data_IF_943637855063
#
_entry.id   IF_943637855063
#
_cell.length_a   1.000
_cell.length_b   1.000
_cell.length_c   1.000
_cell.angle_alpha   90.00
_cell.angle_beta   90.00
_cell.angle_gamma   90.00
#
_symmetry.space_group_name_H-M   'P 1'
#
loop_
_entity.id
_entity.type
_entity.pdbx_description
1 polymer ?
#
# COMPACT_ATOMS: atom_id res chain seq x y z
N UNK A 1 1.58 -0.29 11.08
CA UNK A 1 2.27 -0.85 9.82
C UNK A 1 1.55 -0.73 8.81
N UNK A 2 2.22 -0.94 7.51
CA UNK A 2 1.08 -0.44 6.49
C UNK A 2 1.40 -1.22 5.25
N UNK A 3 0.95 -0.74 3.59
CA UNK A 3 1.21 -0.83 2.72
C UNK A 3 1.45 0.40 1.86
N UNK A 4 2.45 0.89 0.60
CA UNK A 4 1.82 1.87 -0.19
C UNK A 4 2.25 1.49 -1.43
N UNK A 5 1.45 2.12 -2.58
CA UNK A 5 1.62 2.11 -3.88
C UNK A 5 2.04 3.21 -3.57
N UNK A 6 3.02 3.74 -4.97
CA UNK A 6 3.67 4.74 -5.60
C UNK A 6 4.13 4.86 -6.65
N UNK A 7 4.13 5.99 -7.48
CA UNK A 7 5.33 5.71 -8.60
C UNK A 7 6.93 5.59 -8.49
N UNK A 8 7.44 4.93 -9.30
CA UNK A 8 8.41 4.92 -9.30
C UNK A 8 9.50 6.17 -10.11
N UNK A 9 10.41 6.58 -9.17
CA UNK A 9 11.34 7.74 -9.39
C UNK A 9 12.77 7.08 -9.41
N UNK A 10 13.72 7.59 -9.71
CA UNK A 10 14.88 7.38 -9.92
C UNK A 10 15.32 7.16 -8.41
N UNK A 11 15.00 7.81 -7.88
CA UNK A 11 15.13 7.80 -6.12
C UNK A 11 14.61 6.73 -5.46
N UNK A 12 15.33 6.16 -4.85
CA UNK A 12 14.35 4.69 -3.92
C UNK A 12 13.74 5.53 -3.34
N UNK A 13 12.24 4.64 -3.38
CA UNK A 13 10.82 4.99 -2.83
C UNK A 13 10.28 6.45 -2.40
N UNK A 14 10.45 6.83 -3.34
CA UNK A 14 10.50 8.86 -3.15
C UNK A 14 9.11 9.08 -4.16
N UNK A 15 8.69 8.72 -5.20
CA UNK A 15 7.52 8.78 -5.86
C UNK A 15 6.52 9.46 -4.93
N UNK A 16 5.61 9.73 -6.06
CA UNK A 16 4.13 10.20 -5.75
C UNK A 16 3.54 9.25 -5.02
N UNK A 17 2.74 9.31 -3.75
CA UNK A 17 1.54 8.13 -3.55
C UNK A 17 0.64 8.07 -3.99
N UNK A 18 -0.18 6.81 -4.71
CA UNK A 18 -1.20 6.70 -5.15
C UNK A 18 -2.41 6.34 -4.25
N UNK A 19 -1.64 5.31 -3.11
CA UNK A 19 -2.55 5.08 -2.17
C UNK A 19 -1.92 3.99 -1.34
N UNK A 20 -2.69 4.56 0.37
CA UNK A 20 -1.84 3.97 1.57
C UNK A 20 -2.82 2.90 2.03
N UNK A 21 -2.74 2.21 2.77
CA UNK A 21 -3.09 1.33 3.84
C UNK A 21 -2.62 1.57 5.31
N UNK A 22 -3.52 0.94 6.69
CA UNK A 22 -3.03 1.40 7.80
C UNK A 22 -3.09 0.12 8.58
N UNK A 23 -2.24 -1.04 8.97
CA UNK A 23 -2.10 -2.43 9.77
C UNK A 23 -1.81 -2.17 10.82
N UNK A 24 -2.98 -2.73 12.09
CA UNK A 24 -2.50 -2.46 13.60
C UNK A 24 -1.09 -3.49 13.99
N UNK A 25 -0.10 -3.32 14.51
CA UNK A 25 0.55 -3.86 15.45
C UNK A 25 0.17 -4.27 16.95
N UNK A 26 -0.30 -5.75 16.78
CA UNK A 26 -1.10 -6.26 18.25
C UNK A 26 -0.15 -6.93 19.50
N UNK A 27 0.02 -6.74 20.31
CA UNK A 27 0.36 -7.36 21.10
C UNK A 27 0.79 -8.95 20.61
N UNK A 28 1.93 -9.54 20.79
CA UNK A 28 2.38 -10.71 20.54
C UNK A 28 2.76 -10.89 18.72
N UNK A 29 2.55 -10.18 18.02
CA UNK A 29 2.91 -10.39 16.78
C UNK A 29 4.53 -10.27 16.48
N UNK A 30 4.64 -11.58 15.78
CA UNK A 30 6.02 -11.81 15.11
C UNK A 30 6.00 -10.99 13.58
N UNK A 31 7.24 -10.70 13.31
CA UNK A 31 7.42 -10.09 11.74
C UNK A 31 6.69 -10.61 10.85
N UNK A 32 6.55 -12.23 11.09
CA UNK A 32 5.96 -12.81 9.84
C UNK A 32 4.44 -12.99 10.24
N UNK A 33 3.72 -12.57 11.52
CA UNK A 33 2.62 -12.74 11.64
C UNK A 33 1.66 -11.09 11.57
N UNK A 34 2.86 -10.29 11.37
CA UNK A 34 2.96 -8.55 10.87
C UNK A 34 2.57 -8.60 9.38
N UNK A 35 3.56 -8.94 8.76
CA UNK A 35 3.83 -9.10 7.28
C UNK A 35 2.41 -9.46 6.29
N UNK A 36 1.61 -11.05 7.07
CA UNK A 36 0.61 -11.96 6.27
C UNK A 36 -0.43 -10.66 6.87
N UNK A 37 -0.55 -9.54 7.55
CA UNK A 37 -1.41 -8.65 7.84
C UNK A 37 -1.47 -7.64 6.73
N UNK A 38 0.04 -7.40 6.43
CA UNK A 38 0.18 -6.51 5.37
C UNK A 38 -0.18 -6.94 4.46
N UNK A 39 0.25 -7.78 3.66
CA UNK A 39 -0.21 -8.84 2.43
C UNK A 39 -1.45 -9.17 1.80
N UNK A 40 -2.37 -9.30 3.35
CA UNK A 40 -3.96 -8.97 2.85
C UNK A 40 -4.07 -7.36 2.21
N UNK A 41 -3.77 -6.40 2.75
CA UNK A 41 -3.64 -5.06 2.67
C UNK A 41 -3.01 -5.12 1.08
N UNK A 42 -2.06 -5.47 1.02
CA UNK A 42 -1.62 -5.46 -0.15
C UNK A 42 -2.29 -5.78 -1.53
N UNK A 43 -2.91 -6.46 -1.41
CA UNK A 43 -4.11 -7.77 -2.23
C UNK A 43 -5.07 -6.91 -2.51
N UNK A 44 -5.46 -5.54 -1.56
CA UNK A 44 -6.81 -5.09 -1.75
C UNK A 44 -5.84 -3.57 -2.33
N UNK A 45 -4.94 -3.10 -2.11
CA UNK A 45 -4.94 -1.72 -2.53
C UNK A 45 -4.23 -1.64 -4.07
N UNK A 46 -3.29 -3.18 -4.04
CA UNK A 46 -2.80 -3.03 -5.34
C UNK A 46 -3.91 -3.03 -6.26
N UNK A 47 -4.66 -3.53 -6.95
CA UNK A 47 -5.92 -3.67 -7.62
C UNK A 47 -7.27 -2.26 -7.40
N UNK A 48 -7.19 -1.76 -6.67
CA UNK A 48 -7.72 -0.41 -6.42
C UNK A 48 -7.48 1.05 -7.17
N UNK A 49 -6.11 0.76 -6.80
CA UNK A 49 -4.92 2.07 -7.10
C UNK A 49 -4.81 1.84 -8.44
N UNK A 50 -4.29 0.22 -9.13
CA UNK A 50 -3.85 0.41 -10.75
C UNK A 50 -5.52 0.59 -11.17
N UNK A 51 -6.58 0.21 -10.93
CA UNK A 51 -8.07 0.34 -11.72
C UNK A 51 -8.16 2.02 -11.54
N UNK A 52 -7.78 2.52 -10.60
CA UNK A 52 -8.10 4.09 -10.49
C UNK A 52 -6.58 4.85 -11.39
N UNK A 53 -5.83 3.93 -11.79
CA UNK A 53 -4.30 4.63 -12.82
C UNK A 53 -4.88 4.52 -14.12
N UNK A 54 -5.07 3.48 -14.60
CA UNK A 54 -5.84 2.71 -15.71
C UNK A 54 -7.15 3.77 -15.99
N UNK A 55 -7.56 4.15 -15.35
CA UNK A 55 -8.69 5.16 -15.59
C UNK A 55 -8.09 6.54 -15.67
N UNK A 56 -7.15 6.97 -15.29
CA UNK A 56 -6.25 8.29 -15.91
C UNK A 56 -6.76 9.06 -14.21
N UNK A 57 -7.10 8.43 -13.60
CA UNK A 57 -6.48 9.08 -11.77
C UNK A 57 -6.29 8.93 -11.33
N UNK A 58 -5.32 10.07 -10.61
CA UNK A 58 -3.81 9.84 -9.80
C UNK A 58 -3.88 10.11 -8.36
N UNK A 59 -5.09 10.72 -8.04
CA UNK A 59 -5.22 10.98 -6.46
C UNK A 59 -5.36 9.88 -5.78
N UNK A 60 -4.46 10.26 -4.46
CA UNK A 60 -4.54 9.37 -3.45
C UNK A 60 -5.89 8.56 -3.17
N UNK A 61 -5.64 7.31 -2.94
CA UNK A 61 -6.55 6.52 -2.26
C UNK A 61 -6.14 6.03 -0.69
N UNK A 62 -6.82 6.43 -0.27
CA UNK A 62 -6.67 5.85 1.15
C UNK A 62 -8.14 4.69 1.43
N UNK A 63 -7.37 3.64 2.20
CA UNK A 63 -8.25 2.41 2.34
C UNK A 63 -7.60 2.27 4.01
#
# INVERSE_FOLDING_TARGET
AGCTVHEVTPVLDDGPILGQTRVPVLPGDTAETLAARVLVQEHRLYPAVLRRFAGGQRDRLEL
#
